data_IF_361156592871
#
_entry.id   IF_361156592871
#
_cell.length_a   1.000
_cell.length_b   1.000
_cell.length_c   1.000
_cell.angle_alpha   90.00
_cell.angle_beta   90.00
_cell.angle_gamma   90.00
#
_symmetry.space_group_name_H-M   'P 1'
#
loop_
_entity.id
_entity.type
_entity.pdbx_description
1 polymer ?
#
# COMPACT_ATOMS: atom_id res chain seq x y z
N UNK A 1 14.67 1.23 2.12
CA UNK A 1 13.97 0.55 0.62
C UNK A 1 12.74 -0.15 1.31
N UNK A 2 11.66 0.20 0.95
CA UNK A 2 10.04 -0.56 1.46
C UNK A 2 10.29 -1.88 0.95
N UNK A 3 10.15 -2.97 1.25
CA UNK A 3 10.40 -4.20 0.78
C UNK A 3 8.86 -4.60 0.72
N UNK A 4 8.07 -3.87 0.32
CA UNK A 4 6.79 -4.50 -0.15
C UNK A 4 6.66 -4.68 -1.62
N UNK A 5 5.55 -5.35 -2.04
CA UNK A 5 5.93 -6.65 -3.23
C UNK A 5 4.29 -6.04 -3.49
N UNK A 6 3.90 -5.58 -4.99
CA UNK A 6 2.28 -5.99 -5.51
C UNK A 6 2.25 -7.45 -5.30
N UNK A 7 0.69 -7.52 -5.13
CA UNK A 7 -0.07 -8.47 -4.97
C UNK A 7 -0.03 -8.83 -3.24
N UNK A 8 0.97 -8.61 -2.01
CA UNK A 8 1.27 -8.98 -0.92
C UNK A 8 0.03 -8.15 0.11
N UNK A 9 -0.40 -8.48 1.20
CA UNK A 9 -1.00 -8.56 2.22
C UNK A 9 -0.63 -7.37 3.29
N UNK A 10 -0.96 -6.85 3.60
CA UNK A 10 -1.15 -5.65 4.54
C UNK A 10 -1.85 -5.20 5.39
N UNK A 11 -1.38 -4.94 6.47
CA UNK A 11 -2.16 -4.00 7.42
C UNK A 11 -1.95 -2.78 7.53
N UNK A 12 -3.89 -1.86 7.26
CA UNK A 12 -3.26 -0.63 7.21
C UNK A 12 -3.21 0.20 8.79
N UNK A 13 -2.88 1.29 8.63
CA UNK A 13 -3.16 2.14 9.73
C UNK A 13 -4.46 2.08 10.94
N UNK A 14 -5.65 1.80 10.02
CA UNK A 14 -7.03 1.70 10.69
C UNK A 14 -6.79 0.19 10.99
N UNK A 15 -6.20 -0.80 11.01
CA UNK A 15 -6.02 -2.08 11.24
C UNK A 15 -6.84 -3.05 10.43
N UNK A 16 -7.34 -2.42 9.36
CA UNK A 16 -7.91 -2.88 8.36
C UNK A 16 -6.92 -4.09 7.36
N UNK A 17 -6.86 -5.01 6.86
CA UNK A 17 -6.70 -5.97 5.23
C UNK A 17 -6.45 -4.90 4.08
N UNK A 18 -5.40 -4.91 3.80
CA UNK A 18 -5.35 -4.79 2.33
C UNK A 18 -4.15 -5.34 1.65
N UNK A 19 -4.63 -5.21 0.05
CA UNK A 19 -3.63 -6.01 -0.69
C UNK A 19 -2.62 -5.11 -1.64
N UNK A 20 -1.49 -4.89 -1.55
CA UNK A 20 -0.81 -3.89 -2.66
C UNK A 20 -1.16 -4.06 -3.62
N UNK A 21 -1.28 -3.39 -4.44
CA UNK A 21 -2.11 -3.15 -6.04
C UNK A 21 -0.83 -2.27 -7.31
N UNK A 22 -0.14 -1.50 -6.46
CA UNK A 22 0.95 -0.45 -7.27
C UNK A 22 2.00 -0.09 -5.91
N UNK A 23 2.86 0.32 -6.38
CA UNK A 23 4.35 1.16 -5.68
C UNK A 23 4.37 1.92 -6.74
N UNK A 24 3.78 3.46 -6.12
CA UNK A 24 4.52 4.48 -6.66
C UNK A 24 5.99 5.10 -6.09
N UNK A 25 7.03 4.85 -6.92
CA UNK A 25 8.47 5.16 -6.15
C UNK A 25 8.62 6.17 -7.36
N UNK A 26 8.66 7.61 -7.05
CA UNK A 26 8.76 8.96 -7.63
C UNK A 26 11.04 8.81 -7.05
N UNK A 27 11.72 8.81 -7.91
CA UNK A 27 13.09 9.48 -7.61
C UNK A 27 13.27 10.79 -7.72
N UNK A 28 12.67 11.45 -6.58
CA UNK A 28 13.27 13.11 -6.56
C UNK A 28 14.19 13.39 -5.59
N UNK A 29 15.33 13.94 -5.43
CA UNK A 29 16.65 14.15 -4.84
C UNK A 29 16.02 14.63 -3.46
N UNK A 30 14.45 14.90 -3.23
CA UNK A 30 14.80 15.88 -2.08
C UNK A 30 13.56 15.48 -0.99
N UNK A 31 12.34 14.60 -1.69
CA UNK A 31 11.69 13.62 -0.53
C UNK A 31 11.56 12.04 -1.67
N UNK A 32 11.75 11.85 -0.73
CA UNK A 32 11.52 10.09 -0.54
C UNK A 32 10.17 9.99 -0.21
N UNK A 33 9.05 10.57 -1.46
CA UNK A 33 7.87 10.27 -1.54
C UNK A 33 7.45 8.68 -1.68
N UNK A 34 7.89 7.89 -1.61
CA UNK A 34 7.33 6.80 -2.36
C UNK A 34 5.99 6.39 -1.21
N UNK A 35 4.66 6.28 -2.55
CA UNK A 35 3.36 5.86 -1.84
C UNK A 35 3.17 4.26 -2.72
N UNK A 36 2.27 3.51 -1.75
CA UNK A 36 2.11 2.51 -2.32
C UNK A 36 -0.06 2.68 -2.68
N UNK A 37 -0.85 1.93 -2.85
CA UNK A 37 -1.63 2.13 -3.48
C UNK A 37 -2.38 0.46 -2.94
N UNK A 38 -3.21 0.08 -2.10
CA UNK A 38 -3.66 -0.56 -1.51
C UNK A 38 -4.94 -0.82 -1.73
N UNK A 39 -5.40 -1.74 -2.05
CA UNK A 39 -6.89 -2.37 -2.20
C UNK A 39 -7.30 -2.59 -0.86
N UNK A 40 -8.52 -2.50 0.19
CA UNK A 40 -8.81 -3.24 1.37
C UNK A 40 -9.24 -4.92 0.42
N UNK A 41 -9.21 -5.67 2.11
CA UNK A 41 -9.59 -6.81 1.71
C UNK A 41 -11.33 -7.19 2.04
N UNK A 42 -11.85 -8.09 1.77
CA UNK A 42 -13.53 -8.11 1.62
C UNK A 42 -14.51 -7.59 0.77
N UNK A 43 -13.80 -6.39 -0.46
CA UNK A 43 -15.01 -5.72 -1.37
C UNK A 43 -14.12 -6.09 -2.44
N UNK A 44 -14.80 -6.46 -3.37
CA UNK A 44 -14.43 -7.60 -4.85
C UNK A 44 -14.83 -5.88 -5.47
N UNK A 45 -14.09 -6.18 -6.61
CA UNK A 45 -14.00 -4.92 -7.87
C UNK A 45 -14.79 -3.73 -7.79
N UNK A 46 -14.41 -2.49 -6.94
CA UNK A 46 -14.43 -1.44 -6.64
C UNK A 46 -13.47 -0.59 -6.58
N UNK A 47 -13.11 0.44 -7.41
CA UNK A 47 -12.34 1.27 -7.60
C UNK A 47 -12.25 2.25 -6.29
N UNK A 48 -13.08 2.15 -5.49
CA UNK A 48 -13.83 3.10 -4.54
C UNK A 48 -13.11 2.36 -3.29
N UNK A 49 -12.69 1.10 -3.18
CA UNK A 49 -11.99 1.02 -1.72
C UNK A 49 -10.00 0.82 -1.98
N UNK A 50 -9.95 1.90 -3.00
CA UNK A 50 -8.43 1.99 -2.88
C UNK A 50 -7.91 2.98 -1.97
N UNK A 51 -6.78 3.11 -1.05
CA UNK A 51 -6.01 3.68 -0.47
C UNK A 51 -4.78 4.16 -1.06
N UNK A 52 -4.22 5.22 -0.86
CA UNK A 52 -2.92 5.56 -1.18
C UNK A 52 -2.40 5.77 0.77
N UNK A 53 -1.11 5.34 0.91
CA UNK A 53 -0.62 5.12 1.91
C UNK A 53 1.04 5.46 1.57
N UNK A 54 1.54 5.69 2.99
CA UNK A 54 3.36 5.50 2.78
C UNK A 54 3.52 4.79 3.08
N UNK A 55 4.78 3.57 2.48
CA UNK A 55 5.23 2.43 2.88
C UNK A 55 5.58 2.18 4.35
N UNK A 56 5.87 3.25 4.95
CA UNK A 56 6.22 2.81 7.10
C UNK A 56 5.05 2.58 7.71
N UNK A 57 3.77 3.15 6.52
CA UNK A 57 2.65 3.13 7.56
C UNK A 57 1.89 1.74 7.20
N UNK A 58 2.58 0.51 6.56
CA UNK A 58 1.48 -0.75 5.94
C UNK A 58 2.34 -1.69 7.22
N UNK A 59 2.16 -2.59 7.47
CA UNK A 59 2.38 -3.62 8.45
C UNK A 59 2.16 -4.47 7.40
N UNK A 60 3.39 -5.57 7.18
CA UNK A 60 3.19 -6.91 6.11
C UNK A 60 2.70 -8.00 7.38
N UNK A 61 1.73 -8.79 6.85
CA UNK A 61 1.15 -10.15 7.16
C UNK A 61 2.15 -10.82 6.84
N UNK A 62 2.80 -11.41 8.12
CA UNK A 62 3.72 -12.88 8.22
C UNK A 62 3.13 -14.52 7.80
#
# INVERSE_FOLDING_TARGET
MCDLKTGQKVITPSGRLATVKLILSGCSKKDGFERVICQYDGVENDQENLVTLQPHLLKKVS
#
